data_IF_136881182954
#
_entry.id   IF_136881182954
#
_cell.length_a   1.000
_cell.length_b   1.000
_cell.length_c   1.000
_cell.angle_alpha   90.00
_cell.angle_beta   90.00
_cell.angle_gamma   90.00
#
_symmetry.space_group_name_H-M   'P 1'
#
loop_
_entity.id
_entity.type
_entity.pdbx_description
1 polymer ?
#
# COMPACT_ATOMS: atom_id res chain seq x y z
N UNK A 1 2.38 -25.92 -9.13
CA UNK A 1 2.48 -24.98 -10.44
C UNK A 1 0.91 -25.00 -11.44
N UNK A 2 0.72 -26.38 -11.71
CA UNK A 2 -0.24 -26.70 -12.15
C UNK A 2 -1.83 -25.91 -11.33
N UNK A 3 -2.19 -26.20 -10.21
CA UNK A 3 -2.98 -25.84 -9.28
C UNK A 3 -3.09 -24.15 -8.77
N UNK A 4 -2.28 -23.29 -9.27
CA UNK A 4 -1.98 -22.58 -8.90
C UNK A 4 -2.39 -21.25 -9.84
N UNK A 5 -2.17 -21.63 -11.33
CA UNK A 5 -2.48 -20.76 -12.56
C UNK A 5 -4.02 -21.00 -12.41
N UNK A 6 -4.34 -22.66 -12.37
CA UNK A 6 -5.90 -23.36 -12.47
C UNK A 6 -6.65 -21.78 -11.35
N UNK A 7 -6.25 -21.73 -10.15
CA UNK A 7 -6.76 -21.04 -9.28
C UNK A 7 -7.00 -19.23 -9.74
N UNK A 8 -5.92 -19.07 -9.97
CA UNK A 8 -5.49 -17.62 -10.67
C UNK A 8 -6.91 -17.27 -11.73
N UNK A 9 -6.80 -18.19 -12.99
CA UNK A 9 -7.80 -18.68 -14.13
C UNK A 9 -8.86 -18.69 -13.55
N UNK A 10 -9.85 -19.29 -12.42
CA UNK A 10 -10.95 -18.98 -11.81
C UNK A 10 -11.36 -17.52 -11.46
N UNK A 11 -10.33 -17.39 -10.92
CA UNK A 11 -10.69 -15.96 -9.87
C UNK A 11 -11.06 -15.04 -11.28
N UNK A 12 -10.40 -15.03 -11.94
CA UNK A 12 -10.66 -13.93 -13.39
C UNK A 12 -11.65 -14.05 -14.18
N UNK A 13 -12.13 -15.64 -14.73
CA UNK A 13 -13.46 -15.77 -14.88
C UNK A 13 -14.39 -15.47 -14.26
N UNK A 14 -14.39 -15.52 -12.69
CA UNK A 14 -15.61 -14.56 -11.93
C UNK A 14 -15.11 -13.43 -11.57
N UNK A 15 -14.27 -12.77 -11.41
CA UNK A 15 -14.22 -11.46 -11.73
C UNK A 15 -15.04 -10.80 -12.69
N UNK A 16 -14.94 -11.35 -14.14
CA UNK A 16 -15.45 -11.15 -15.76
C UNK A 16 -16.85 -11.27 -15.44
N UNK A 17 -17.24 -12.86 -15.21
CA UNK A 17 -18.79 -12.44 -14.54
C UNK A 17 -19.40 -11.61 -13.41
N UNK A 18 -18.67 -11.39 -12.26
CA UNK A 18 -19.09 -9.94 -11.97
C UNK A 18 -19.53 -8.50 -12.33
N UNK A 19 -18.19 -8.68 -13.02
CA UNK A 19 -17.79 -7.03 -13.17
C UNK A 19 -19.34 -7.18 -14.79
N UNK A 20 -19.96 -8.05 -15.70
CA UNK A 20 -20.58 -7.75 -16.69
C UNK A 20 -22.01 -8.26 -15.73
N UNK A 21 -22.30 -8.53 -15.08
CA UNK A 21 -23.79 -8.90 -14.01
C UNK A 21 -23.56 -8.56 -12.94
N UNK A 22 -23.21 -8.05 -12.17
CA UNK A 22 -23.63 -7.44 -10.67
C UNK A 22 -23.22 -6.06 -10.46
N UNK A 23 -21.88 -5.81 -11.53
CA UNK A 23 -21.13 -4.05 -11.51
C UNK A 23 -21.97 -3.41 -12.59
N UNK A 24 -22.44 -4.28 -13.84
CA UNK A 24 -23.87 -3.61 -14.54
C UNK A 24 -24.53 -3.22 -13.92
N UNK A 25 -25.27 -3.64 -13.79
CA UNK A 25 -26.63 -3.55 -12.98
C UNK A 25 -26.80 -2.17 -11.86
N UNK A 26 -24.98 -2.55 -11.09
CA UNK A 26 -24.89 -1.60 -10.21
C UNK A 26 -25.36 -0.01 -10.89
N UNK A 27 -24.43 -0.04 -11.99
CA UNK A 27 -24.11 0.95 -12.72
C UNK A 27 -24.90 1.74 -13.68
N UNK A 28 -26.19 0.82 -14.21
CA UNK A 28 -27.14 1.26 -14.66
C UNK A 28 -28.12 2.15 -13.57
N UNK A 29 -28.13 1.56 -12.57
CA UNK A 29 -28.90 2.14 -11.40
C UNK A 29 -28.44 3.44 -11.07
N UNK A 30 -27.16 3.18 -10.87
CA UNK A 30 -26.42 4.32 -10.12
C UNK A 30 -25.11 4.27 -10.45
N UNK A 31 -24.82 5.34 -11.67
CA UNK A 31 -23.47 5.34 -12.13
C UNK A 31 -22.26 5.76 -10.72
N UNK A 32 -21.08 5.57 -11.34
CA UNK A 32 -20.06 5.90 -10.47
C UNK A 32 -19.71 7.21 -10.76
N UNK A 33 -19.54 8.00 -9.13
CA UNK A 33 -19.28 9.27 -9.13
C UNK A 33 -18.07 9.87 -10.18
N UNK A 34 -16.84 9.39 -11.11
CA UNK A 34 -16.51 10.15 -11.55
C UNK A 34 -16.19 8.64 -12.72
N UNK A 35 -15.50 8.63 -13.67
CA UNK A 35 -14.90 7.76 -14.89
C UNK A 35 -13.95 7.16 -14.86
N UNK A 36 -12.92 8.04 -13.85
CA UNK A 36 -11.72 7.46 -13.75
C UNK A 36 -11.73 7.68 -12.13
N UNK A 37 -10.89 6.73 -11.31
CA UNK A 37 -10.48 6.99 -10.15
C UNK A 37 -8.83 7.16 -10.06
N UNK A 38 -8.16 8.38 -9.93
CA UNK A 38 -6.86 8.36 -10.16
C UNK A 38 -6.36 8.88 -8.27
N UNK A 39 -4.86 8.39 -8.49
CA UNK A 39 -4.37 8.80 -7.04
C UNK A 39 -4.02 10.02 -7.36
N UNK A 40 -3.51 10.57 -6.27
CA UNK A 40 -2.86 11.88 -6.62
C UNK A 40 -1.69 12.08 -7.31
N UNK A 41 -0.71 11.20 -7.57
CA UNK A 41 0.46 11.31 -8.43
C UNK A 41 -0.55 11.11 -9.93
N UNK A 42 -1.71 10.46 -10.29
CA UNK A 42 -1.87 10.06 -11.68
C UNK A 42 -1.90 9.06 -11.88
N UNK A 43 -2.19 8.06 -11.25
CA UNK A 43 -2.07 6.76 -11.39
C UNK A 43 -3.67 6.22 -11.30
N UNK A 44 -4.21 5.20 -12.21
CA UNK A 44 -5.32 5.00 -12.60
C UNK A 44 -5.62 3.56 -11.17
N UNK A 45 -6.70 3.65 -10.43
CA UNK A 45 -7.22 2.85 -9.30
C UNK A 45 -8.03 1.81 -9.93
N UNK A 46 -7.80 0.73 -9.91
CA UNK A 46 -9.44 -0.43 -10.16
C UNK A 46 -10.11 -0.05 -9.26
N UNK A 47 -11.26 -1.07 -9.79
CA UNK A 47 -12.40 -1.25 -8.85
C UNK A 47 -12.13 -2.31 -7.98
N UNK A 48 -11.68 -3.16 -8.06
CA UNK A 48 -11.13 -3.98 -7.40
C UNK A 48 -9.82 -4.42 -7.87
N UNK A 49 -8.70 -5.24 -6.68
CA UNK A 49 -7.76 -5.87 -7.03
C UNK A 49 -7.78 -6.89 -6.54
N UNK A 50 -7.03 -7.99 -7.02
CA UNK A 50 -6.88 -9.55 -6.80
C UNK A 50 -5.68 -9.81 -6.79
N UNK A 51 -5.91 -11.49 -6.63
CA UNK A 51 -4.08 -12.01 -6.95
C UNK A 51 -3.49 -12.07 -8.07
N UNK A 52 -4.63 -11.73 -9.25
CA UNK A 52 -4.63 -11.85 -10.50
C UNK A 52 -3.73 -10.58 -10.87
N UNK A 53 -3.66 -9.86 -9.80
CA UNK A 53 -3.04 -8.38 -9.39
C UNK A 53 -1.15 -8.21 -9.12
N UNK A 54 -1.09 -9.37 -8.68
CA UNK A 54 0.27 -9.63 -8.46
C UNK A 54 0.83 -10.92 -8.97
N UNK A 55 0.10 -11.64 -10.03
CA UNK A 55 0.63 -12.82 -10.36
C UNK A 55 1.62 -12.94 -10.77
N UNK A 56 2.38 -11.44 -11.59
CA UNK A 56 3.75 -11.52 -12.23
C UNK A 56 4.79 -11.09 -10.95
N UNK A 57 4.21 -10.76 -10.35
CA UNK A 57 5.35 -10.70 -8.85
C UNK A 57 6.49 -11.36 -8.23
N UNK A 58 7.67 -11.37 -8.32
CA UNK A 58 8.34 -12.85 -7.99
C UNK A 58 8.45 -12.36 -6.55
N UNK A 59 7.87 -13.08 -5.46
CA UNK A 59 7.74 -12.79 -4.31
C UNK A 59 9.01 -12.95 -3.36
N UNK A 60 9.93 -13.71 -3.78
CA UNK A 60 11.64 -13.34 -3.76
C UNK A 60 12.02 -12.34 -4.00
N UNK A 61 11.86 -11.80 -5.25
CA UNK A 61 12.74 -10.96 -5.79
C UNK A 61 12.73 -9.58 -5.47
N UNK A 62 11.39 -9.42 -5.46
CA UNK A 62 10.39 -8.14 -5.51
C UNK A 62 10.33 -7.85 -3.76
N UNK A 63 9.65 -8.68 -3.28
CA UNK A 63 8.96 -8.48 -1.74
C UNK A 63 10.05 -9.25 -0.84
N UNK A 64 10.69 -10.43 -1.11
CA UNK A 64 11.74 -10.86 0.22
C UNK A 64 11.32 -10.61 1.34
N UNK A 65 12.19 -10.72 2.68
CA UNK A 65 12.32 -10.42 3.69
C UNK A 65 12.59 -9.35 4.37
N UNK A 66 11.95 -8.83 5.25
CA UNK A 66 12.31 -7.60 6.20
C UNK A 66 13.62 -8.07 6.80
N UNK A 67 14.65 -6.82 6.49
CA UNK A 67 15.64 -6.84 6.96
C UNK A 67 16.82 -7.28 6.02
N UNK A 68 16.15 -7.62 4.65
CA UNK A 68 17.06 -8.51 3.97
C UNK A 68 16.84 -7.82 2.11
N UNK A 69 17.32 -7.83 1.56
CA UNK A 69 17.65 -7.22 0.14
C UNK A 69 16.34 -8.14 -0.57
N UNK A 70 15.62 -7.10 -1.71
CA UNK A 70 15.64 -5.57 -2.04
C UNK A 70 14.86 -4.23 -0.93
N UNK A 71 14.90 -5.01 0.79
CA UNK A 71 14.08 -4.50 1.93
C UNK A 71 12.98 -3.78 1.45
N UNK A 72 12.22 -4.24 0.63
CA UNK A 72 10.72 -3.90 0.42
C UNK A 72 10.34 -3.90 1.42
N UNK A 73 9.87 -4.99 2.35
CA UNK A 73 9.14 -5.09 3.43
C UNK A 73 9.79 -4.69 5.16
N UNK A 74 11.09 -3.35 4.61
CA UNK A 74 11.66 -2.69 5.49
C UNK A 74 13.43 -3.42 5.48
N UNK A 75 14.17 -2.40 6.11
CA UNK A 75 15.74 -2.22 6.46
C UNK A 75 16.03 -3.57 7.78
N UNK A 76 14.99 -3.58 8.84
CA UNK A 76 15.57 -4.20 9.96
C UNK A 76 14.34 -5.56 10.01
N UNK A 77 14.88 -6.56 10.24
CA UNK A 77 14.24 -8.19 10.31
C UNK A 77 12.91 -8.09 11.73
N UNK A 78 13.39 -7.17 12.91
CA UNK A 78 12.45 -7.09 13.25
C UNK A 78 11.38 -5.74 13.39
N UNK A 79 11.80 -4.80 12.64
CA UNK A 79 11.24 -3.17 12.49
C UNK A 79 10.67 -2.74 14.31
N UNK A 80 9.54 -2.55 13.85
CA UNK A 80 8.85 -1.54 15.13
C UNK A 80 8.85 -2.86 16.24
N UNK A 81 8.19 -3.91 16.47
CA UNK A 81 8.65 -5.27 17.21
C UNK A 81 9.80 -5.11 18.39
N UNK A 82 11.52 -4.41 18.07
CA UNK A 82 12.22 -4.30 18.03
C UNK A 82 12.60 -2.94 18.75
N UNK A 83 12.45 -2.23 18.41
CA UNK A 83 12.18 -0.50 18.27
C UNK A 83 11.46 0.23 17.47
N UNK A 84 10.89 1.30 17.81
CA UNK A 84 9.89 2.05 17.26
C UNK A 84 10.77 2.84 16.60
N UNK A 85 9.26 3.75 15.51
CA UNK A 85 10.20 4.77 14.86
C UNK A 85 10.54 5.73 15.69
N UNK A 86 11.77 6.53 15.20
CA UNK A 86 12.18 7.79 16.41
C UNK A 86 11.19 8.88 15.78
N UNK A 87 10.10 9.34 17.29
CA UNK A 87 9.68 10.49 16.96
C UNK A 87 10.75 11.69 17.10
N UNK A 88 10.64 12.41 15.91
CA UNK A 88 11.54 13.20 15.65
C UNK A 88 10.46 14.77 15.46
N UNK A 89 9.82 15.43 16.15
CA UNK A 89 9.46 16.80 16.08
C UNK A 89 10.20 17.87 15.76
N UNK A 90 10.42 18.25 14.23
CA UNK A 90 10.40 19.86 13.78
C UNK A 90 10.26 20.54 14.47
N UNK A 91 10.86 21.52 15.39
CA UNK A 91 10.97 22.36 16.80
C UNK A 91 12.12 23.27 16.11
N UNK A 92 11.98 24.63 16.47
CA UNK A 92 12.84 25.79 16.76
C UNK A 92 11.98 27.23 16.37
N UNK A 93 12.57 28.26 17.04
CA UNK A 93 11.97 29.44 17.61
C UNK A 93 12.99 29.92 17.73
N UNK A 94 12.79 31.56 17.14
CA UNK A 94 13.48 32.26 17.38
C UNK A 94 15.35 32.46 17.61
N UNK A 95 15.67 32.41 18.43
CA UNK A 95 17.07 32.49 18.96
C UNK A 95 17.63 30.81 19.09
N UNK A 96 18.82 30.74 19.06
CA UNK A 96 19.68 28.96 19.58
C UNK A 96 18.86 29.01 21.03
N UNK A 97 18.63 29.88 21.70
CA UNK A 97 18.71 29.69 23.26
C UNK A 97 17.20 29.66 23.44
N UNK A 98 16.46 29.97 22.47
CA UNK A 98 14.94 29.69 22.72
C UNK A 98 14.59 28.44 21.88
N UNK A 99 15.39 28.18 20.76
CA UNK A 99 15.33 26.55 20.15
C UNK A 99 15.42 25.54 21.33
N UNK A 100 16.43 26.03 21.87
CA UNK A 100 17.31 24.76 23.19
C UNK A 100 16.04 24.44 24.25
N UNK A 101 15.75 25.61 24.47
CA UNK A 101 14.37 25.55 25.74
C UNK A 101 13.30 24.67 25.47
N UNK A 102 12.72 25.31 23.86
CA UNK A 102 11.71 24.00 23.49
C UNK A 102 12.45 22.32 23.44
N UNK A 103 13.40 22.50 23.20
CA UNK A 103 13.73 21.18 22.61
C UNK A 103 13.93 20.13 24.05
N UNK A 104 14.29 21.15 25.20
CA UNK A 104 14.30 20.60 26.77
C UNK A 104 12.78 20.37 26.79
N UNK A 105 11.62 20.82 26.49
CA UNK A 105 10.45 20.59 26.78
C UNK A 105 10.30 19.40 26.34
N UNK A 106 10.39 19.37 24.85
CA UNK A 106 9.89 17.84 24.03
C UNK A 106 10.47 16.77 24.68
N UNK A 107 11.28 16.68 25.34
CA UNK A 107 12.65 15.68 25.57
C UNK A 107 12.39 15.23 26.99
N UNK A 108 11.62 16.12 28.34
CA UNK A 108 11.58 15.42 29.12
C UNK A 108 9.80 15.78 29.42
#
# INVERSE_FOLDING_TARGET
MVSEKSKLDDISREEARWNEGVVREWLDRLPERRGEFLTSSGFEMKRLYTPGDTADADYLRDLGFPGDYPFTRGLHATMYRGRLWTMRQFSGFGTAEETNRRFKYLLN
#
